data_IF_726342997524
#
_entry.id   IF_726342997524
#
_cell.length_a   1.000
_cell.length_b   1.000
_cell.length_c   1.000
_cell.angle_alpha   90.00
_cell.angle_beta   90.00
_cell.angle_gamma   90.00
#
_symmetry.space_group_name_H-M   'P 1'
#
loop_
_entity.id
_entity.type
_entity.pdbx_description
1 polymer ?
#
# COMPACT_ATOMS: atom_id res chain seq x y z
N UNK A 1 -14.79 38.53 -15.14
CA UNK A 1 -16.24 39.29 -14.32
C UNK A 1 -17.01 38.38 -15.02
N UNK A 2 -17.08 37.01 -13.80
CA UNK A 2 -18.22 36.63 -12.68
C UNK A 2 -17.33 35.48 -11.87
N UNK A 3 -17.28 35.78 -10.72
CA UNK A 3 -18.01 35.07 -9.59
C UNK A 3 -18.15 33.94 -9.28
N UNK A 4 -17.34 33.13 -8.61
CA UNK A 4 -17.92 32.83 -7.16
C UNK A 4 -18.45 31.84 -6.88
N UNK A 5 -18.40 30.45 -6.30
CA UNK A 5 -19.66 29.42 -5.97
C UNK A 5 -19.13 28.51 -4.89
N UNK A 6 -18.30 28.56 -3.60
CA UNK A 6 -18.42 28.28 -2.92
C UNK A 6 -19.70 27.64 -2.22
N UNK A 7 -19.66 26.07 -1.98
CA UNK A 7 -20.34 25.80 -1.25
C UNK A 7 -20.00 24.52 -0.02
N UNK A 8 -20.04 25.29 1.25
CA UNK A 8 -19.42 24.75 2.89
C UNK A 8 -20.57 23.33 2.78
N UNK A 9 -20.55 22.95 4.01
CA UNK A 9 -21.07 21.71 4.64
C UNK A 9 -21.17 20.41 4.25
N UNK A 10 -20.40 19.54 5.26
CA UNK A 10 -21.35 19.55 6.74
C UNK A 10 -20.42 17.99 7.31
N UNK A 11 -20.11 18.77 8.29
CA UNK A 11 -19.51 17.72 9.36
C UNK A 11 -20.55 16.45 10.09
N UNK A 12 -20.15 15.76 10.21
CA UNK A 12 -21.40 14.53 11.06
C UNK A 12 -20.27 14.24 12.68
N UNK A 13 -20.41 14.68 13.33
CA UNK A 13 -19.91 14.02 14.77
C UNK A 13 -20.88 13.31 15.40
N UNK A 14 -20.18 12.04 16.17
CA UNK A 14 -20.68 10.53 16.61
C UNK A 14 -19.60 10.77 17.81
N UNK A 15 -19.48 11.60 18.90
CA UNK A 15 -20.13 10.71 20.00
C UNK A 15 -19.38 9.44 20.24
N UNK A 16 -18.86 9.75 21.32
CA UNK A 16 -17.92 8.89 21.97
C UNK A 16 -18.58 9.13 23.48
N UNK A 17 -19.56 8.40 24.34
CA UNK A 17 -19.32 8.90 25.65
C UNK A 17 -19.48 7.54 26.15
N UNK A 18 -18.20 8.09 27.21
CA UNK A 18 -17.59 7.43 28.44
C UNK A 18 -18.46 7.14 29.34
N UNK A 19 -18.74 5.70 30.25
CA UNK A 19 -19.13 5.80 31.46
C UNK A 19 -18.23 4.43 32.18
N UNK A 20 -17.82 4.77 32.94
CA UNK A 20 -16.96 3.27 33.90
C UNK A 20 -18.05 3.91 35.25
N UNK A 21 -17.45 3.11 36.35
CA UNK A 21 -17.97 1.84 36.50
C UNK A 21 -19.08 1.42 37.24
N UNK A 22 -19.27 0.24 38.26
CA UNK A 22 -19.70 0.02 39.71
C UNK A 22 -19.41 -1.37 39.75
N UNK A 23 -19.33 -1.35 41.04
CA UNK A 23 -18.63 -2.99 41.43
C UNK A 23 -19.64 -4.02 42.48
N UNK A 24 -19.72 -5.26 42.88
CA UNK A 24 -20.12 -5.91 43.94
C UNK A 24 -21.55 -6.77 43.90
N UNK A 25 -21.34 -8.28 44.47
CA UNK A 25 -22.03 -8.93 43.97
C UNK A 25 -21.34 -10.29 44.17
N UNK A 26 -21.40 -10.89 45.43
CA UNK A 26 -20.78 -12.24 46.37
C UNK A 26 -21.23 -13.19 45.63
N UNK A 27 -20.54 -14.10 45.64
CA UNK A 27 -19.70 -15.80 46.15
C UNK A 27 -21.52 -16.93 45.70
N UNK A 28 -21.22 -18.02 45.32
CA UNK A 28 -21.81 -19.17 45.69
C UNK A 28 -20.78 -20.20 44.65
N UNK A 29 -20.48 -21.44 45.42
CA UNK A 29 -19.99 -22.50 44.51
C UNK A 29 -20.92 -24.01 45.03
N UNK A 30 -20.66 -24.66 43.87
CA UNK A 30 -21.43 -26.27 43.93
C UNK A 30 -21.14 -26.61 42.38
N UNK A 31 -20.65 -27.91 42.75
CA UNK A 31 -21.04 -29.08 41.15
C UNK A 31 -20.31 -28.88 40.30
N UNK A 32 -19.60 -29.92 39.12
CA UNK A 32 -19.85 -30.96 39.23
C UNK A 32 -20.78 -31.41 38.27
N UNK A 33 -19.96 -31.98 36.87
CA UNK A 33 -20.49 -32.68 35.54
C UNK A 33 -19.75 -32.44 34.56
N UNK A 34 -18.98 -34.00 33.81
CA UNK A 34 -18.75 -34.15 32.73
C UNK A 34 -19.51 -34.15 31.82
N UNK A 35 -19.50 -33.89 30.17
CA UNK A 35 -20.44 -33.57 29.09
C UNK A 35 -19.43 -33.05 28.06
N UNK A 36 -18.20 -33.25 27.67
CA UNK A 36 -18.05 -34.01 26.74
C UNK A 36 -18.51 -33.21 25.63
N UNK A 37 -18.27 -32.92 24.11
CA UNK A 37 -18.45 -33.05 23.03
C UNK A 37 -19.29 -31.29 22.32
N UNK A 38 -18.82 -30.28 22.85
CA UNK A 38 -18.74 -29.44 21.67
C UNK A 38 -17.70 -28.43 21.13
N UNK A 39 -16.68 -29.68 20.62
CA UNK A 39 -15.58 -29.37 19.88
C UNK A 39 -16.52 -29.20 18.08
N UNK A 40 -17.23 -28.38 18.41
CA UNK A 40 -18.13 -28.24 17.37
C UNK A 40 -17.67 -27.86 15.91
N UNK A 41 -16.69 -28.15 15.40
CA UNK A 41 -16.04 -28.27 13.87
C UNK A 41 -15.79 -26.94 13.62
N UNK A 42 -14.94 -26.28 14.24
CA UNK A 42 -14.36 -24.81 13.58
C UNK A 42 -13.40 -25.35 11.52
N UNK A 43 -13.82 -25.52 11.26
CA UNK A 43 -13.41 -25.94 9.76
C UNK A 43 -11.96 -25.64 9.40
N UNK A 44 -11.06 -26.17 9.88
CA UNK A 44 -9.24 -26.51 9.00
C UNK A 44 -9.50 -26.47 7.77
N UNK A 45 -10.70 -26.42 6.92
CA UNK A 45 -11.46 -26.30 5.57
C UNK A 45 -11.28 -25.64 5.35
N UNK A 46 -10.62 -23.92 5.62
CA UNK A 46 -10.90 -22.42 5.52
C UNK A 46 -9.94 -21.43 5.36
N UNK A 47 -8.90 -21.80 6.33
CA UNK A 47 -8.10 -20.62 6.44
C UNK A 47 -6.73 -20.80 4.94
N UNK A 48 -6.26 -21.97 4.53
CA UNK A 48 -5.88 -21.68 3.09
C UNK A 48 -6.30 -21.60 2.36
N UNK A 49 -7.71 -21.97 1.88
CA UNK A 49 -8.17 -21.80 0.31
C UNK A 49 -9.19 -19.78 0.62
N UNK A 50 -9.45 -19.42 1.97
CA UNK A 50 -9.92 -17.55 1.76
C UNK A 50 -8.63 -16.88 1.91
N UNK A 51 -7.06 -17.76 2.28
CA UNK A 51 -6.11 -16.61 2.12
C UNK A 51 -6.09 -16.99 0.40
N UNK A 52 -5.67 -17.81 -0.01
CA UNK A 52 -6.15 -18.15 -1.85
C UNK A 52 -7.16 -17.32 -2.52
N UNK A 53 -8.13 -17.20 -1.76
CA UNK A 53 -9.41 -15.94 -2.38
C UNK A 53 -9.22 -14.81 -2.21
N UNK A 54 -8.78 -14.78 -0.85
CA UNK A 54 -8.77 -13.16 -0.77
C UNK A 54 -7.41 -12.43 -1.34
N UNK A 55 -6.29 -13.22 -1.65
CA UNK A 55 -5.09 -13.13 -2.64
C UNK A 55 -5.76 -12.52 -3.83
N UNK A 56 -6.14 -13.29 -4.19
CA UNK A 56 -6.71 -13.02 -5.89
C UNK A 56 -7.54 -11.76 -5.80
N UNK A 57 -8.65 -11.54 -4.54
CA UNK A 57 -9.08 -10.41 -4.96
C UNK A 57 -8.64 -9.12 -4.96
N UNK A 58 -7.68 -9.43 -3.80
CA UNK A 58 -6.21 -8.14 -3.20
C UNK A 58 -5.56 -8.35 -4.40
N UNK A 59 -5.09 -9.06 -5.25
CA UNK A 59 -4.31 -9.16 -6.39
C UNK A 59 -4.66 -7.77 -7.64
N UNK A 60 -5.82 -7.68 -7.59
CA UNK A 60 -6.56 -6.85 -8.80
C UNK A 60 -6.44 -5.38 -8.19
N UNK A 61 -6.42 -5.22 -6.44
CA UNK A 61 -6.19 -4.24 -6.12
C UNK A 61 -4.88 -3.60 -6.13
N UNK A 62 -3.84 -4.48 -5.67
CA UNK A 62 -2.71 -4.42 -4.98
C UNK A 62 -1.36 -3.78 -6.93
N UNK A 63 -2.26 -4.28 -8.10
CA UNK A 63 -1.21 -4.67 -8.92
C UNK A 63 -0.85 -2.80 -9.60
N UNK A 64 -2.09 -2.01 -9.33
CA UNK A 64 -1.83 -0.77 -9.79
C UNK A 64 -1.18 0.44 -9.20
N UNK A 65 -1.08 -0.20 -7.68
CA UNK A 65 -0.21 0.52 -6.66
C UNK A 65 0.97 0.10 -5.56
N UNK A 66 1.21 -0.56 -6.91
CA UNK A 66 2.76 -1.41 -6.67
C UNK A 66 3.76 -0.25 -6.75
N UNK A 67 4.01 0.72 -8.35
CA UNK A 67 4.85 1.95 -7.96
C UNK A 67 4.54 2.81 -7.01
N UNK A 68 3.76 3.32 -6.49
CA UNK A 68 3.55 3.91 -5.37
C UNK A 68 4.11 3.45 -4.45
N UNK A 69 3.72 2.01 -3.56
CA UNK A 69 4.48 1.18 -2.60
C UNK A 69 5.86 0.97 -2.80
N UNK A 70 6.51 0.91 -3.85
CA UNK A 70 8.15 0.82 -4.04
C UNK A 70 8.82 2.20 -3.96
N UNK A 71 7.92 3.03 -4.06
CA UNK A 71 8.47 4.53 -4.35
C UNK A 71 7.95 5.21 -2.62
N UNK A 72 7.35 4.71 -1.80
CA UNK A 72 7.39 4.93 -0.74
C UNK A 72 6.18 6.00 -0.70
N UNK A 73 5.22 6.14 -1.58
CA UNK A 73 3.79 6.97 -1.84
C UNK A 73 2.48 6.77 -1.54
N UNK A 74 2.51 5.46 -0.55
CA UNK A 74 1.31 5.27 -0.52
C UNK A 74 1.01 6.04 0.77
N UNK A 75 -0.23 6.00 1.16
CA UNK A 75 -0.81 6.36 2.74
C UNK A 75 -0.34 5.20 3.43
N UNK A 76 0.09 5.39 4.64
CA UNK A 76 0.09 4.29 5.74
C UNK A 76 -1.04 2.74 5.81
N UNK A 77 -2.19 3.09 5.42
CA UNK A 77 -3.14 1.92 5.32
C UNK A 77 -3.02 1.17 4.01
N UNK A 78 -2.41 2.21 2.95
CA UNK A 78 -2.63 1.10 2.03
C UNK A 78 -1.12 0.60 1.96
N UNK A 79 -0.28 0.93 2.34
CA UNK A 79 1.21 0.39 2.78
C UNK A 79 0.88 -1.18 3.41
N UNK A 80 0.47 -0.70 4.75
CA UNK A 80 0.26 -1.92 5.48
C UNK A 80 -0.46 -3.46 4.79
N UNK A 81 -1.77 -2.90 4.21
CA UNK A 81 -2.45 -3.82 3.21
C UNK A 81 -1.72 -4.29 2.09
N UNK A 82 -0.42 -3.55 1.30
CA UNK A 82 0.17 -4.09 0.29
C UNK A 82 1.44 -5.15 1.19
N UNK A 83 1.66 -4.37 2.04
CA UNK A 83 2.75 -5.44 2.84
C UNK A 83 1.89 -6.68 3.28
N UNK A 84 0.95 -6.72 4.07
CA UNK A 84 0.64 -8.07 4.11
C UNK A 84 0.36 -8.78 2.94
N UNK A 85 -0.31 -8.29 1.97
CA UNK A 85 -0.47 -9.28 0.92
C UNK A 85 1.03 -9.43 -0.13
N UNK A 86 1.77 -8.97 -0.01
CA UNK A 86 3.14 -9.23 -0.28
C UNK A 86 3.39 -10.71 0.16
N UNK A 87 3.45 -10.90 1.57
CA UNK A 87 3.28 -12.03 2.32
C UNK A 87 2.69 -13.18 1.98
N UNK A 88 1.51 -13.05 1.33
CA UNK A 88 0.87 -14.25 1.22
C UNK A 88 0.66 -14.49 -0.57
N UNK A 89 1.03 -13.76 -1.35
CA UNK A 89 1.13 -13.23 -2.87
C UNK A 89 2.32 -13.74 -3.35
N UNK A 90 3.03 -14.67 -3.52
CA UNK A 90 4.01 -14.70 -4.14
C UNK A 90 4.73 -14.05 -5.56
N UNK A 91 3.59 -14.15 -6.61
CA UNK A 91 3.90 -13.51 -7.94
C UNK A 91 4.21 -11.58 -7.29
N UNK A 92 3.37 -10.75 -6.28
CA UNK A 92 3.21 -9.94 -6.29
C UNK A 92 5.13 -9.61 -5.15
N UNK A 93 4.91 -10.39 -4.74
CA UNK A 93 6.37 -10.03 -3.75
C UNK A 93 7.34 -10.09 -4.73
N UNK A 94 7.39 -11.73 -6.04
CA UNK A 94 8.62 -11.09 -7.09
C UNK A 94 8.49 -10.30 -8.42
N UNK A 95 7.63 -9.63 -8.08
CA UNK A 95 7.56 -8.57 -8.65
C UNK A 95 7.79 -7.22 -8.31
N UNK A 96 8.05 -6.88 -6.79
CA UNK A 96 8.04 -5.83 -5.93
C UNK A 96 9.36 -6.27 -5.61
N UNK A 97 10.33 -7.11 -5.61
CA UNK A 97 11.75 -7.50 -5.91
C UNK A 97 12.52 -7.04 -6.99
N UNK A 98 11.71 -7.68 -7.78
CA UNK A 98 12.84 -7.20 -9.47
C UNK A 98 12.26 -5.64 -9.74
N UNK A 99 11.28 -5.28 -9.39
CA UNK A 99 11.41 -3.27 -9.53
C UNK A 99 12.33 -3.15 -8.47
N UNK A 100 12.59 -3.02 -7.59
CA UNK A 100 13.41 -2.94 -6.57
C UNK A 100 14.91 -2.66 -6.79
N UNK A 101 14.78 -4.01 -7.23
CA UNK A 101 16.48 -4.58 -8.06
C UNK A 101 17.10 -3.56 -9.04
N UNK A 102 15.72 -3.25 -10.22
CA UNK A 102 15.72 -2.45 -11.20
C UNK A 102 15.91 -1.16 -10.43
N UNK A 103 15.73 -0.72 -10.30
CA UNK A 103 15.97 0.96 -9.40
C UNK A 103 17.11 0.88 -8.65
N UNK A 104 17.41 0.11 -7.63
CA UNK A 104 19.23 0.29 -7.30
C UNK A 104 19.64 0.08 -8.38
N UNK A 105 19.71 -0.89 -9.85
CA UNK A 105 20.68 -0.32 -10.58
C UNK A 105 20.44 0.47 -11.27
N UNK A 106 19.45 0.90 -11.84
CA UNK A 106 19.11 2.46 -12.31
C UNK A 106 20.46 3.57 -12.34
N UNK A 107 20.49 3.88 -11.43
CA UNK A 107 22.00 4.92 -11.28
C UNK A 107 23.28 4.34 -11.52
N UNK A 108 23.22 3.64 -11.23
CA UNK A 108 24.85 2.91 -11.86
C UNK A 108 25.38 2.76 -13.39
N UNK A 109 23.89 2.62 -14.04
CA UNK A 109 23.87 3.17 -15.66
C UNK A 109 23.97 4.66 -15.98
N UNK A 110 23.46 5.70 -14.81
CA UNK A 110 23.71 7.01 -15.07
C UNK A 110 25.38 7.65 -15.80
N UNK A 111 25.42 8.37 -16.60
CA UNK A 111 26.57 8.83 -16.87
C UNK A 111 26.70 10.19 -16.22
N UNK A 112 27.99 10.19 -15.58
CA UNK A 112 28.46 11.31 -14.24
C UNK A 112 27.76 12.91 -15.26
N UNK A 113 27.52 13.26 -14.01
CA UNK A 113 26.98 14.74 -14.19
C UNK A 113 27.90 15.30 -15.39
N UNK A 114 29.09 15.49 -15.49
CA UNK A 114 30.32 16.10 -16.42
C UNK A 114 30.31 15.27 -17.72
N UNK A 115 29.91 14.42 -17.80
CA UNK A 115 30.05 13.77 -19.45
C UNK A 115 28.23 13.63 -20.03
N UNK A 116 27.63 13.75 -18.92
CA UNK A 116 26.23 14.43 -19.02
C UNK A 116 25.83 16.39 -19.89
N UNK A 117 26.59 16.66 -19.25
CA UNK A 117 26.81 18.44 -19.58
C UNK A 117 27.75 18.08 -20.74
N UNK A 118 28.70 17.77 -21.02
CA UNK A 118 29.70 17.69 -22.19
C UNK A 118 28.81 17.53 -23.59
N UNK A 119 27.60 16.48 -23.53
CA UNK A 119 27.05 16.01 -24.27
C UNK A 119 25.76 17.14 -24.66
N UNK A 120 25.50 17.77 -23.69
CA UNK A 120 24.48 18.64 -23.43
C UNK A 120 24.99 20.10 -24.46
N UNK A 121 25.79 20.04 -23.89
CA UNK A 121 26.87 21.71 -24.44
C UNK A 121 26.75 21.34 -26.26
N UNK A 122 27.53 20.02 -26.34
CA UNK A 122 27.85 19.85 -27.98
C UNK A 122 26.87 19.91 -28.84
N UNK A 123 25.67 19.22 -27.90
CA UNK A 123 24.04 19.13 -29.08
C UNK A 123 23.53 20.49 -29.29
N UNK A 124 23.89 21.18 -28.01
CA UNK A 124 23.16 23.13 -27.99
C UNK A 124 24.11 23.62 -29.35
N UNK A 125 25.31 23.29 -29.34
CA UNK A 125 25.84 24.00 -30.00
C UNK A 125 25.88 23.85 -31.96
N UNK A 126 25.46 22.28 -31.69
CA UNK A 126 25.28 21.69 -32.73
C UNK A 126 23.85 22.11 -33.17
N UNK A 127 22.62 22.30 -32.51
CA UNK A 127 21.63 22.81 -32.85
C UNK A 127 21.29 24.38 -33.31
N UNK A 128 22.77 25.11 -32.64
CA UNK A 128 22.56 26.37 -32.85
C UNK A 128 23.25 26.70 -33.88
N UNK A 129 24.19 25.92 -35.11
CA UNK A 129 24.84 26.15 -35.61
C UNK A 129 24.05 25.75 -37.14
N UNK A 130 23.04 24.72 -36.67
CA UNK A 130 22.36 23.78 -37.60
C UNK A 130 21.06 25.28 -37.95
N UNK A 131 20.39 26.34 -36.66
CA UNK A 131 19.68 27.32 -37.41
C UNK A 131 20.02 28.92 -38.13
N UNK A 132 21.37 28.87 -38.07
CA UNK A 132 22.61 29.66 -38.48
C UNK A 132 22.51 29.34 -40.07
N UNK A 133 22.63 27.92 -40.04
CA UNK A 133 22.71 28.05 -41.81
C UNK A 133 21.15 27.68 -43.06
N UNK A 134 20.20 28.15 -41.83
CA UNK A 134 19.01 28.44 -42.73
C UNK A 134 18.39 30.06 -42.26
N UNK A 135 19.01 30.52 -41.69
CA UNK A 135 18.87 31.82 -41.42
C UNK A 135 19.37 32.76 -42.72
#
# INVERSE_FOLDING_TARGET
>A
MTSSGSRSRRSSRTSTSEVEPSRAGVVLSAGGGESDSEQRGQSRMGATTWRRINAERDHRWAQPRLSAYIEGDLPDRQERRLGAHEELCPECAQLIRTLQALITALPALRLPPEASFAIAERTAEQVRARIEEWD
#
